data_IF_620742159859
#
_entry.id   IF_620742159859
#
_cell.length_a   1.000
_cell.length_b   1.000
_cell.length_c   1.000
_cell.angle_alpha   90.00
_cell.angle_beta   90.00
_cell.angle_gamma   90.00
#
_symmetry.space_group_name_H-M   'P 1'
#
loop_
_entity.id
_entity.type
_entity.pdbx_description
1 polymer ?
#
# COMPACT_ATOMS: atom_id res chain seq x y z
N UNK A 1 8.88 -1.73 8.24
CA UNK A 1 8.68 -0.25 7.13
C UNK A 1 8.61 0.63 7.69
N UNK A 2 9.69 1.54 7.71
CA UNK A 2 9.39 2.91 8.65
C UNK A 2 8.66 4.23 8.15
N UNK A 3 7.71 3.76 7.44
CA UNK A 3 6.51 4.97 6.83
C UNK A 3 5.62 5.57 8.05
N UNK A 4 5.01 6.54 8.10
CA UNK A 4 4.32 7.09 8.66
C UNK A 4 2.67 6.79 8.02
N UNK A 5 3.17 7.23 7.06
CA UNK A 5 1.55 6.96 6.29
C UNK A 5 1.29 5.55 5.13
N UNK A 6 0.95 4.43 5.39
CA UNK A 6 1.35 2.99 4.16
C UNK A 6 -0.11 3.68 3.37
N UNK A 7 -1.04 3.71 3.53
CA UNK A 7 -2.47 4.44 2.85
C UNK A 7 -2.72 5.39 2.13
N UNK A 8 -2.18 6.68 2.21
CA UNK A 8 -1.71 7.36 1.15
C UNK A 8 -1.57 7.42 -0.48
N UNK A 9 -2.93 7.88 -1.03
CA UNK A 9 -3.14 7.52 -2.50
C UNK A 9 -2.13 8.31 -3.29
N UNK A 10 -1.78 9.94 -2.61
CA UNK A 10 -0.58 10.48 -3.45
C UNK A 10 0.96 10.60 -3.58
N UNK A 11 1.32 9.55 -4.43
CA UNK A 11 2.72 9.06 -4.43
C UNK A 11 3.24 8.70 -6.08
N UNK A 12 4.22 9.22 -5.85
CA UNK A 12 5.32 9.34 -7.10
C UNK A 12 6.38 8.11 -7.00
N UNK A 13 6.53 6.91 -8.28
CA UNK A 13 7.27 6.07 -8.39
C UNK A 13 8.23 6.25 -9.20
N UNK A 14 9.33 5.64 -8.71
CA UNK A 14 10.62 5.48 -10.02
C UNK A 14 10.09 4.34 -10.90
N UNK A 15 10.23 4.44 -12.33
CA UNK A 15 9.79 3.30 -12.97
C UNK A 15 10.17 2.13 -12.85
N UNK A 16 11.54 2.15 -12.34
CA UNK A 16 12.43 0.89 -12.32
C UNK A 16 12.20 -0.40 -10.80
N UNK A 17 11.38 0.64 -10.12
CA UNK A 17 10.70 0.46 -8.32
C UNK A 17 9.63 -0.23 -8.90
N UNK A 18 8.96 -0.15 -9.85
CA UNK A 18 7.63 -0.49 -10.42
C UNK A 18 7.98 -1.23 -11.23
N UNK A 19 8.94 -1.72 -11.93
CA UNK A 19 9.27 -2.50 -12.77
C UNK A 19 9.93 -3.81 -12.26
N UNK A 20 10.44 -3.51 -10.96
CA UNK A 20 10.86 -4.78 -10.11
C UNK A 20 9.97 -5.47 -9.44
N UNK A 21 8.51 -5.09 -9.40
CA UNK A 21 7.24 -5.55 -8.74
C UNK A 21 6.74 -6.05 -9.42
N UNK A 22 6.29 -7.58 -8.86
CA UNK A 22 5.07 -8.56 -9.31
C UNK A 22 4.09 -7.96 -9.62
N UNK A 23 3.38 -7.01 -10.14
CA UNK A 23 1.63 -6.46 -10.63
C UNK A 23 1.16 -7.49 -10.64
N UNK A 24 1.66 -8.46 -11.39
CA UNK A 24 0.27 -9.65 -11.59
C UNK A 24 0.06 -10.56 -10.06
N UNK A 25 1.30 -10.76 -9.02
CA UNK A 25 0.64 -10.88 -7.90
C UNK A 25 0.36 -10.05 -7.10
N UNK A 26 -0.07 -8.84 -7.36
CA UNK A 26 -0.95 -8.18 -5.94
C UNK A 26 -2.52 -8.82 -5.87
N UNK A 27 -2.61 -9.36 -4.88
CA UNK A 27 -3.54 -9.75 -4.63
C UNK A 27 -4.23 -8.71 -3.97
N UNK A 28 -4.38 -7.69 -3.38
CA UNK A 28 -5.17 -6.54 -2.14
C UNK A 28 -5.70 -5.66 -3.36
N UNK A 29 -7.10 -4.68 -3.34
CA UNK A 29 -7.85 -4.23 -3.62
C UNK A 29 -8.45 -2.94 -2.94
N UNK A 30 -8.95 -1.90 -3.50
CA UNK A 30 -9.23 -0.78 -3.37
C UNK A 30 -7.96 0.03 -2.27
N UNK A 31 -7.93 0.62 -0.65
CA UNK A 31 -7.11 0.59 -0.12
C UNK A 31 -5.95 0.58 0.38
N UNK A 32 -6.37 -0.97 0.26
CA UNK A 32 -5.12 -2.10 1.04
C UNK A 32 -4.09 -2.22 -0.44
N UNK A 33 -4.03 -1.99 -1.40
CA UNK A 33 -3.20 -2.19 -2.71
C UNK A 33 -1.99 -0.77 -2.15
N UNK A 34 -2.37 -0.24 -1.88
CA UNK A 34 -1.33 1.28 -1.21
C UNK A 34 -0.53 0.44 -0.29
N UNK A 35 -0.79 -0.04 0.33
CA UNK A 35 0.09 -0.45 1.96
C UNK A 35 0.69 -2.37 1.19
N UNK A 36 0.20 -3.01 0.03
CA UNK A 36 0.24 -3.82 -0.26
C UNK A 36 1.99 -3.31 -1.39
N UNK A 37 1.49 -2.71 -2.16
CA UNK A 37 2.84 -1.88 -2.82
C UNK A 37 4.30 -1.04 -1.84
N UNK A 38 4.01 -0.44 -1.31
CA UNK A 38 4.74 0.04 -0.39
C UNK A 38 5.58 -0.95 0.11
N UNK A 39 4.84 -2.30 0.60
CA UNK A 39 5.58 -3.17 1.30
C UNK A 39 6.43 -4.04 0.80
N UNK A 40 5.95 -4.03 -1.14
CA UNK A 40 6.73 -4.97 -1.77
C UNK A 40 7.97 -4.71 -1.88
N UNK A 41 7.97 -2.73 -2.43
CA UNK A 41 9.01 -2.31 -2.65
C UNK A 41 9.71 -1.82 -1.27
N UNK A 42 9.13 -1.86 -0.33
CA UNK A 42 10.28 -2.18 0.81
C UNK A 42 11.31 -3.56 0.88
N UNK A 43 10.13 -4.78 0.86
CA UNK A 43 10.86 -5.60 1.00
C UNK A 43 11.95 -6.23 0.11
N UNK A 44 11.97 -5.11 -1.44
CA UNK A 44 13.18 -5.44 -2.57
C UNK A 44 14.53 -3.91 -1.94
N UNK A 45 14.38 -3.71 -0.54
CA UNK A 45 14.68 -2.43 -0.43
C UNK A 45 15.14 -1.27 -1.12
N UNK A 46 14.13 -1.11 -1.64
CA UNK A 46 14.20 0.34 -1.98
C UNK A 46 13.82 1.61 -0.89
N UNK A 47 14.52 2.67 -0.91
CA UNK A 47 14.40 3.65 0.00
C UNK A 47 12.71 4.38 -0.27
N UNK A 48 11.93 4.52 0.78
CA UNK A 48 10.18 5.14 1.15
C UNK A 48 11.22 6.70 1.43
N UNK A 49 10.55 8.07 1.33
CA UNK A 49 10.38 9.04 1.73
C UNK A 49 9.07 9.73 1.74
N UNK A 50 8.99 10.18 2.27
CA UNK A 50 7.72 11.08 2.82
C UNK A 50 7.52 12.58 2.69
N UNK A 51 6.87 13.09 1.88
CA UNK A 51 7.25 14.44 2.12
C UNK A 51 5.25 15.20 2.61
N UNK A 52 5.44 15.73 3.98
CA UNK A 52 4.28 16.75 4.71
C UNK A 52 3.76 16.85 2.91
N UNK A 53 2.37 16.94 3.21
CA UNK A 53 1.65 17.85 2.19
C UNK A 53 0.42 18.64 3.05
N UNK A 54 -0.54 19.40 3.30
CA UNK A 54 -1.93 19.79 3.26
C UNK A 54 -2.52 19.25 2.25
N UNK A 55 -3.51 18.14 2.84
CA UNK A 55 -4.38 17.06 2.64
C UNK A 55 -5.74 18.41 2.95
N UNK A 56 -6.30 18.76 1.66
CA UNK A 56 -7.39 19.67 1.82
C UNK A 56 -8.77 18.84 1.39
N UNK A 57 -9.65 18.93 2.61
CA UNK A 57 -10.57 18.08 2.56
C UNK A 57 -11.75 18.25 0.77
N UNK A 58 -12.45 17.41 0.52
CA UNK A 58 -13.15 17.48 -0.69
C UNK A 58 -14.50 18.18 -0.67
N UNK A 59 -14.98 19.27 -1.15
CA UNK A 59 -15.70 20.13 -0.62
C UNK A 59 -16.99 19.39 -1.56
N UNK A 60 -17.13 18.63 -2.55
CA UNK A 60 -17.90 18.43 -3.40
C UNK A 60 -17.99 17.02 -3.55
N UNK A 61 -19.11 16.06 -3.36
CA UNK A 61 -19.29 14.74 -3.65
C UNK A 61 -19.11 13.76 -2.64
N UNK A 62 -20.01 12.07 -2.51
CA UNK A 62 -19.72 11.25 -1.44
C UNK A 62 -18.46 10.94 -1.38
N UNK A 63 -17.91 10.19 -0.28
CA UNK A 63 -17.04 9.71 0.19
C UNK A 63 -17.01 8.11 -0.31
N UNK A 64 -16.31 7.23 -0.34
CA UNK A 64 -15.96 6.44 -1.39
C UNK A 64 -15.50 5.27 0.02
N UNK A 65 -15.55 6.04 1.04
CA UNK A 65 -14.89 5.07 2.11
C UNK A 65 -15.71 4.03 2.86
N UNK A 66 -15.92 2.84 2.85
CA UNK A 66 -17.28 2.10 3.71
C UNK A 66 -16.50 1.06 4.82
N UNK A 67 -17.01 0.66 5.45
CA UNK A 67 -16.44 -0.28 6.44
C UNK A 67 -16.42 -1.40 5.96
N UNK A 68 -16.61 -1.61 4.72
CA UNK A 68 -15.99 -3.10 4.18
C UNK A 68 -14.27 -2.68 3.87
N UNK A 69 -14.37 -1.87 3.19
CA UNK A 69 -13.13 -1.77 2.86
C UNK A 69 -11.96 -1.41 4.06
N UNK A 70 -12.06 -1.07 5.37
CA UNK A 70 -11.58 -1.01 6.62
C UNK A 70 -11.39 -2.60 6.89
N UNK A 71 -12.36 -3.21 6.84
CA UNK A 71 -11.84 -4.67 7.07
C UNK A 71 -11.02 -5.18 6.34
N UNK A 72 -11.50 -5.17 5.32
CA UNK A 72 -10.27 -5.54 4.31
C UNK A 72 -9.29 -5.31 4.37
N UNK A 73 -8.53 -4.05 4.61
CA UNK A 73 -7.08 -3.57 4.82
C UNK A 73 -6.92 -3.94 6.23
N UNK A 74 -7.37 -3.97 6.94
CA UNK A 74 -6.83 -4.91 8.15
C UNK A 74 -6.49 -6.87 8.27
N UNK A 75 -7.66 -7.69 7.31
CA UNK A 75 -7.27 -8.67 6.91
C UNK A 75 -5.97 -8.87 5.84
N UNK A 76 -5.70 -8.40 5.22
CA UNK A 76 -4.74 -7.62 4.25
C UNK A 76 -3.00 -7.69 5.06
N UNK A 77 -3.28 -6.58 5.83
CA UNK A 77 -2.14 -6.43 6.94
C UNK A 77 -1.58 -8.14 7.41
N UNK A 78 -2.49 -8.65 8.28
CA UNK A 78 -2.12 -9.63 8.69
C UNK A 78 -1.80 -11.36 7.60
N UNK A 79 -2.43 -11.27 6.53
CA UNK A 79 -2.25 -12.02 5.40
C UNK A 79 -0.63 -11.56 5.15
N UNK A 80 -0.19 -10.77 4.38
CA UNK A 80 1.23 -10.25 4.81
C UNK A 80 2.08 -10.44 5.43
N UNK A 81 1.76 -10.28 7.05
CA UNK A 81 2.40 -10.62 7.87
C UNK A 81 2.90 -12.36 8.40
N UNK A 82 1.65 -13.41 7.54
CA UNK A 82 1.76 -14.55 7.65
C UNK A 82 2.58 -14.98 6.13
N UNK A 83 2.30 -14.51 4.96
CA UNK A 83 2.68 -14.80 4.17
C UNK A 83 4.70 -14.67 4.24
N UNK A 84 5.09 -13.36 4.94
CA UNK A 84 6.58 -12.83 5.39
C UNK A 84 7.08 -14.54 6.41
N UNK A 85 6.20 -15.11 7.59
CA UNK A 85 7.03 -15.72 8.60
C UNK A 85 6.80 -17.32 7.22
N UNK A 86 5.58 -17.54 6.17
CA UNK A 86 5.79 -19.10 5.38
C UNK A 86 6.42 -18.40 4.66
N UNK A 87 7.03 -17.74 3.76
CA UNK A 87 8.22 -17.63 2.87
C UNK A 87 7.38 -17.61 1.29
N UNK A 88 6.03 -17.83 1.46
CA UNK A 88 4.92 -17.28 0.07
C UNK A 88 5.80 -15.98 -0.66
N UNK A 89 6.49 -15.92 -0.48
CA UNK A 89 6.98 -15.00 -1.31
C UNK A 89 7.63 -14.99 -2.59
N UNK A 90 7.15 -15.79 -3.41
CA UNK A 90 7.24 -15.81 -5.15
C UNK A 90 5.99 -14.97 -5.42
#
# INVERSE_FOLDING_TARGET
>A
MPIKDSTGGFKAWKRKVLDSIDLNGVKSQGYSFQIEMNWRAWQKKFSIFEHPIIFADRTIGESKMSKKIMFEAIIVIWRMRIWKLFGWHK
#
